data_IF_415261772270
#
_entry.id   IF_415261772270
#
_cell.length_a   1.000
_cell.length_b   1.000
_cell.length_c   1.000
_cell.angle_alpha   90.00
_cell.angle_beta   90.00
_cell.angle_gamma   90.00
#
_symmetry.space_group_name_H-M   'P 1'
#
loop_
_entity.id
_entity.type
_entity.pdbx_description
1 polymer ?
#
# COMPACT_ATOMS: atom_id res chain seq x y z
N UNK A 1 14.27 -17.55 -42.50
CA UNK A 1 13.45 -17.03 -41.29
C UNK A 1 12.35 -16.22 -41.66
N UNK A 2 11.46 -16.64 -40.14
CA UNK A 2 9.89 -16.12 -39.82
C UNK A 2 9.58 -14.94 -40.56
N UNK A 3 8.85 -14.32 -41.89
CA UNK A 3 8.51 -13.08 -42.16
C UNK A 3 7.78 -12.23 -40.82
N UNK A 4 7.39 -12.94 -40.43
CA UNK A 4 6.78 -12.16 -39.04
C UNK A 4 7.22 -11.78 -37.71
N UNK A 5 8.58 -12.28 -38.01
CA UNK A 5 9.53 -11.97 -36.71
C UNK A 5 10.66 -10.57 -37.17
N UNK A 6 10.57 -10.80 -38.22
CA UNK A 6 11.49 -9.50 -39.31
C UNK A 6 10.26 -8.13 -38.93
N UNK A 7 8.91 -8.38 -39.36
CA UNK A 7 7.99 -7.22 -39.31
C UNK A 7 7.95 -6.73 -37.66
N UNK A 8 7.57 -7.99 -36.96
CA UNK A 8 7.32 -7.26 -35.53
C UNK A 8 8.98 -6.25 -35.17
N UNK A 9 10.16 -7.12 -35.10
CA UNK A 9 11.05 -6.17 -34.87
C UNK A 9 11.09 -5.22 -35.73
N UNK A 10 10.37 -4.63 -36.77
CA UNK A 10 10.58 -3.14 -37.16
C UNK A 10 9.60 -2.70 -36.71
N UNK A 11 8.41 -3.22 -35.93
CA UNK A 11 7.45 -2.52 -35.56
C UNK A 11 8.30 -1.86 -34.42
N UNK A 12 8.53 -2.35 -33.55
CA UNK A 12 9.30 -2.00 -32.15
C UNK A 12 10.19 -0.96 -32.54
N UNK A 13 10.97 -1.05 -33.23
CA UNK A 13 12.39 0.02 -33.66
C UNK A 13 11.30 1.60 -34.11
N UNK A 14 10.41 1.50 -34.88
CA UNK A 14 9.91 2.52 -35.63
C UNK A 14 9.23 3.28 -34.41
N UNK A 15 8.37 2.87 -33.19
CA UNK A 15 8.13 2.88 -31.76
C UNK A 15 8.67 3.73 -30.90
N UNK A 16 10.36 3.20 -30.79
CA UNK A 16 11.15 3.67 -30.15
C UNK A 16 11.53 5.12 -30.72
N UNK A 17 11.30 5.07 -31.95
CA UNK A 17 12.05 5.60 -32.67
C UNK A 17 11.19 7.04 -32.45
N UNK A 18 9.66 6.86 -32.60
CA UNK A 18 9.05 7.88 -32.08
C UNK A 18 8.83 8.69 -30.55
N UNK A 19 9.20 7.91 -29.84
CA UNK A 19 9.72 7.83 -28.61
C UNK A 19 11.04 9.13 -28.37
N UNK A 20 12.05 8.43 -29.07
CA UNK A 20 13.01 8.81 -29.04
C UNK A 20 13.18 10.43 -29.22
N UNK A 21 12.45 10.36 -30.41
CA UNK A 21 12.68 11.90 -31.61
C UNK A 21 11.44 13.17 -30.11
N UNK A 22 10.30 12.65 -29.81
CA UNK A 22 9.48 12.88 -28.94
C UNK A 22 10.26 13.75 -27.10
N UNK A 23 11.44 12.63 -26.88
CA UNK A 23 12.45 13.18 -25.69
C UNK A 23 13.13 14.25 -26.07
N UNK A 24 13.97 14.61 -27.36
CA UNK A 24 14.41 15.36 -28.02
C UNK A 24 13.89 16.84 -28.66
N UNK A 25 12.40 16.67 -28.47
CA UNK A 25 11.97 18.01 -29.11
C UNK A 25 12.21 19.31 -28.23
N UNK A 26 12.42 19.40 -26.66
CA UNK A 26 12.56 20.17 -25.76
C UNK A 26 14.16 21.01 -26.28
N UNK A 27 14.80 20.39 -27.32
CA UNK A 27 16.34 20.79 -26.90
C UNK A 27 16.60 21.67 -28.01
N UNK A 28 15.95 22.41 -28.97
CA UNK A 28 15.72 23.30 -29.58
C UNK A 28 16.51 24.61 -29.45
N UNK A 29 16.41 25.11 -27.71
CA UNK A 29 17.82 26.09 -27.80
C UNK A 29 18.74 25.31 -26.88
N UNK A 30 19.89 26.22 -27.42
CA UNK A 30 21.48 25.83 -27.43
C UNK A 30 21.64 25.35 -25.95
N UNK A 31 21.13 23.72 -25.65
CA UNK A 31 21.54 23.31 -24.57
C UNK A 31 23.10 22.96 -24.70
N UNK A 32 23.63 23.28 -23.82
CA UNK A 32 25.37 22.92 -23.84
C UNK A 32 25.34 21.49 -23.93
N UNK A 33 24.78 20.57 -24.11
CA UNK A 33 24.86 18.97 -23.84
C UNK A 33 25.56 18.93 -25.35
N UNK A 34 26.78 17.94 -24.79
CA UNK A 34 27.38 17.80 -25.86
C UNK A 34 26.31 16.07 -26.42
N UNK A 35 25.87 15.68 -25.29
CA UNK A 35 25.42 14.31 -25.30
C UNK A 35 23.90 14.20 -25.21
N UNK A 36 23.01 13.34 -25.71
CA UNK A 36 21.82 13.01 -24.93
C UNK A 36 21.32 11.23 -24.95
N UNK A 37 20.44 11.70 -24.17
CA UNK A 37 20.77 10.28 -23.56
C UNK A 37 18.93 10.04 -24.24
N UNK A 38 19.27 8.48 -24.59
CA UNK A 38 17.84 7.95 -25.62
C UNK A 38 17.82 6.01 -24.71
N UNK A 39 16.34 5.67 -25.38
CA UNK A 39 16.56 4.02 -25.13
C UNK A 39 16.90 3.15 -26.13
N UNK A 40 17.53 2.12 -25.75
CA UNK A 40 18.15 1.02 -26.84
C UNK A 40 17.00 0.82 -27.55
N UNK A 41 17.83 0.78 -28.97
CA UNK A 41 16.69 0.59 -29.60
C UNK A 41 16.79 -1.13 -30.33
N UNK A 42 16.66 -1.53 -29.33
CA UNK A 42 16.86 -2.99 -30.11
C UNK A 42 15.81 -3.86 -30.10
N UNK A 43 15.33 -4.97 -31.14
CA UNK A 43 14.33 -5.90 -31.44
C UNK A 43 13.70 -6.18 -29.96
N UNK A 44 14.16 -5.86 -28.68
CA UNK A 44 13.55 -6.32 -27.71
C UNK A 44 12.77 -5.80 -26.93
N UNK A 45 11.48 -6.20 -26.98
CA UNK A 45 10.41 -5.71 -26.57
C UNK A 45 10.23 -5.15 -25.14
N UNK A 46 10.95 -5.84 -24.42
CA UNK A 46 11.58 -5.36 -22.80
C UNK A 46 12.68 -4.76 -22.37
N UNK A 47 13.05 -4.14 -23.73
CA UNK A 47 14.30 -3.29 -23.12
C UNK A 47 14.12 -2.12 -22.84
N UNK A 48 14.64 -1.31 -21.72
CA UNK A 48 14.32 0.08 -21.09
C UNK A 48 15.79 0.81 -20.78
N UNK A 49 16.79 0.08 -21.62
CA UNK A 49 18.27 0.51 -20.97
C UNK A 49 18.08 1.83 -21.82
N UNK A 50 18.89 2.91 -21.00
CA UNK A 50 19.21 4.37 -21.52
C UNK A 50 20.30 4.16 -22.24
N UNK A 51 20.95 4.89 -22.88
CA UNK A 51 22.04 4.74 -23.94
C UNK A 51 22.89 6.68 -23.77
N UNK A 52 23.72 6.82 -23.63
CA UNK A 52 24.02 8.16 -23.59
C UNK A 52 24.94 8.29 -24.95
N UNK A 53 24.64 9.29 -25.95
CA UNK A 53 24.99 8.96 -26.95
C UNK A 53 26.06 10.72 -27.85
N UNK A 54 26.47 11.10 -28.25
CA UNK A 54 26.73 12.36 -28.54
C UNK A 54 25.51 13.28 -29.93
N UNK A 55 25.21 13.77 -29.21
CA UNK A 55 24.46 15.05 -30.32
C UNK A 55 24.30 14.82 -31.83
N UNK A 56 25.48 14.71 -31.92
CA UNK A 56 26.01 14.49 -33.73
C UNK A 56 25.45 13.14 -34.09
N UNK A 57 25.62 12.27 -33.42
CA UNK A 57 25.35 10.53 -33.46
C UNK A 57 24.03 10.29 -33.53
N UNK A 58 23.46 11.26 -32.86
CA UNK A 58 21.84 11.32 -32.90
C UNK A 58 21.21 11.77 -33.93
N UNK A 59 21.45 12.94 -34.07
CA UNK A 59 21.41 13.58 -35.68
C UNK A 59 21.24 12.84 -36.72
N UNK A 60 22.25 12.00 -36.76
CA UNK A 60 22.85 11.03 -38.11
C UNK A 60 22.05 10.22 -37.91
N UNK A 61 21.71 9.36 -36.68
CA UNK A 61 20.44 8.40 -36.66
C UNK A 61 18.88 8.66 -36.91
N UNK A 62 18.95 10.16 -37.12
CA UNK A 62 17.55 10.83 -37.40
C UNK A 62 17.57 11.19 -38.64
N UNK A 63 18.74 11.39 -39.68
CA UNK A 63 18.73 11.43 -40.61
C UNK A 63 18.80 10.21 -41.72
N UNK A 64 19.00 9.17 -40.77
CA UNK A 64 19.14 7.43 -41.68
C UNK A 64 18.04 6.96 -40.76
N UNK A 65 16.92 6.87 -41.56
CA UNK A 65 15.90 5.81 -40.95
C UNK A 65 16.20 4.29 -40.41
N UNK A 66 16.94 3.93 -41.42
CA UNK A 66 17.50 2.68 -41.23
C UNK A 66 18.65 2.28 -40.07
N UNK A 67 19.06 3.36 -39.57
CA UNK A 67 20.22 3.29 -38.35
C UNK A 67 19.50 3.12 -36.88
N UNK A 68 19.83 2.36 -36.23
CA UNK A 68 19.67 2.29 -34.69
C UNK A 68 21.13 2.44 -33.51
N UNK A 69 20.53 3.27 -32.61
CA UNK A 69 21.52 2.66 -31.24
C UNK A 69 21.08 1.61 -30.48
N UNK A 70 22.06 0.52 -30.44
CA UNK A 70 21.84 -0.33 -29.39
C UNK A 70 22.89 -0.23 -28.72
N UNK A 71 22.83 -1.39 -27.08
CA UNK A 71 23.79 -1.63 -26.19
C UNK A 71 24.86 -3.05 -26.78
N UNK A 72 25.93 -2.82 -27.06
CA UNK A 72 26.67 -3.49 -27.46
C UNK A 72 26.59 -5.26 -27.79
N UNK A 73 25.95 -5.53 -26.24
CA UNK A 73 25.05 -6.70 -25.52
C UNK A 73 24.02 -7.12 -26.30
N UNK A 74 23.18 -5.98 -26.88
CA UNK A 74 22.15 -6.07 -27.42
C UNK A 74 21.53 -6.42 -28.68
N UNK A 75 22.86 -6.69 -29.59
CA UNK A 75 23.32 -7.11 -30.60
C UNK A 75 22.26 -9.31 -30.71
N UNK A 76 21.05 -8.73 -30.94
CA UNK A 76 20.55 -9.90 -31.65
C UNK A 76 20.78 -10.46 -33.08
N UNK A 77 20.81 -11.93 -33.39
CA UNK A 77 21.70 -12.95 -34.18
C UNK A 77 20.89 -12.00 -35.18
N UNK A 78 19.72 -11.36 -35.79
CA UNK A 78 19.53 -10.76 -37.02
C UNK A 78 20.90 -10.07 -37.43
N UNK A 79 21.04 -10.45 -39.13
CA UNK A 79 22.02 -9.56 -39.97
C UNK A 79 22.17 -8.04 -39.91
N UNK A 80 22.54 -7.36 -38.81
CA UNK A 80 22.35 -5.69 -39.04
C UNK A 80 24.09 -5.44 -39.40
N UNK A 81 23.91 -4.33 -40.09
CA UNK A 81 25.20 -4.16 -40.35
C UNK A 81 25.80 -2.92 -39.52
N UNK A 82 26.85 -3.52 -38.70
CA UNK A 82 27.86 -2.48 -38.13
C UNK A 82 27.88 -1.35 -38.40
N UNK A 83 27.10 -0.12 -38.47
CA UNK A 83 27.74 1.23 -39.02
C UNK A 83 28.74 1.69 -38.01
N UNK A 84 29.10 1.84 -36.72
CA UNK A 84 29.58 2.32 -35.80
C UNK A 84 29.78 2.08 -34.77
N UNK A 85 30.84 1.88 -34.11
CA UNK A 85 31.32 0.76 -33.04
C UNK A 85 31.92 1.97 -31.80
N UNK A 86 31.51 2.37 -30.88
CA UNK A 86 31.67 2.97 -29.94
C UNK A 86 31.74 2.15 -28.44
N UNK A 87 32.18 2.56 -27.40
CA UNK A 87 32.75 1.40 -25.81
C UNK A 87 31.33 1.33 -25.84
N UNK A 88 30.44 2.38 -25.57
CA UNK A 88 29.33 2.19 -24.81
C UNK A 88 28.06 2.10 -25.34
N UNK A 89 27.44 1.85 -27.02
CA UNK A 89 26.83 1.72 -27.71
C UNK A 89 27.49 1.44 -28.92
N UNK A 90 26.16 0.83 -29.73
CA UNK A 90 26.75 0.58 -31.42
C UNK A 90 25.63 1.58 -32.13
N UNK A 91 26.02 1.79 -33.03
CA UNK A 91 24.91 2.04 -34.49
C UNK A 91 24.88 1.22 -35.49
N UNK A 92 23.74 0.70 -35.55
CA UNK A 92 23.35 -0.45 -36.68
C UNK A 92 22.63 -0.37 -37.64
N UNK A 93 22.77 -0.35 -39.03
CA UNK A 93 21.69 -0.92 -39.89
C UNK A 93 20.89 -1.74 -40.55
N UNK A 94 19.96 -1.61 -40.14
CA UNK A 94 18.59 -2.72 -40.74
C UNK A 94 18.37 -2.54 -42.36
N UNK A 95 18.74 -3.25 -43.13
CA UNK A 95 18.98 -3.64 -44.38
C UNK A 95 17.46 -3.83 -44.94
N UNK A 96 16.69 -4.48 -44.24
CA UNK A 96 15.02 -4.16 -44.02
C UNK A 96 14.67 -3.19 -44.67
N UNK A 97 15.07 -2.25 -44.25
CA UNK A 97 14.35 -0.91 -43.65
C UNK A 97 15.29 -0.25 -45.08
N UNK A 98 15.84 -0.53 -45.93
CA UNK A 98 16.56 0.77 -47.02
C UNK A 98 16.00 -0.26 -48.56
N UNK A 99 15.41 -1.13 -48.35
CA UNK A 99 14.72 -1.48 -49.40
C UNK A 99 13.54 -1.20 -49.03
N UNK A 100 13.22 0.27 -50.01
CA UNK A 100 11.70 0.67 -49.58
C UNK A 100 10.58 -0.03 -49.58
N UNK A 101 8.94 -0.62 -48.98
CA UNK A 101 7.74 -0.88 -49.72
C UNK A 101 7.64 -0.27 -51.10
N UNK A 102 7.01 -1.39 -51.79
CA UNK A 102 6.33 -0.86 -53.20
C UNK A 102 4.74 -0.87 -52.92
N UNK A 103 4.75 -0.86 -51.21
CA UNK A 103 3.04 -0.72 -50.92
C UNK A 103 3.11 0.43 -50.82
N UNK A 104 1.53 1.02 -50.80
CA UNK A 104 1.09 2.37 -50.90
C UNK A 104 0.77 2.41 -49.33
N UNK A 105 2.10 2.91 -48.47
CA UNK A 105 1.87 3.21 -47.46
C UNK A 105 1.71 4.38 -47.16
N UNK A 106 0.00 4.43 -46.35
CA UNK A 106 -0.67 5.69 -46.19
C UNK A 106 0.53 6.88 -45.92
N UNK A 107 -0.40 7.75 -46.42
CA UNK A 107 0.84 9.11 -45.96
C UNK A 107 0.97 9.32 -44.58
N UNK A 108 2.30 9.40 -44.60
CA UNK A 108 3.22 9.49 -43.32
C UNK A 108 2.50 10.92 -42.60
N UNK A 109 2.37 10.26 -41.19
CA UNK A 109 1.90 11.37 -40.63
C UNK A 109 2.55 12.59 -40.41
N UNK A 110 2.23 13.57 -40.47
CA UNK A 110 3.01 14.54 -40.54
C UNK A 110 3.89 14.86 -39.39
N UNK A 111 5.05 15.28 -38.79
CA UNK A 111 5.64 15.02 -37.66
C UNK A 111 5.10 15.39 -36.60
N UNK A 112 4.40 16.87 -36.69
CA UNK A 112 3.29 17.48 -36.27
C UNK A 112 2.34 16.39 -35.82
N UNK A 113 1.49 15.77 -36.45
CA UNK A 113 0.66 14.79 -36.34
C UNK A 113 1.21 13.82 -34.58
N UNK A 114 2.27 13.36 -35.15
CA UNK A 114 2.49 12.38 -34.80
C UNK A 114 3.18 13.04 -33.02
N UNK A 115 4.22 14.17 -33.12
CA UNK A 115 4.06 14.67 -31.94
C UNK A 115 2.93 15.38 -30.45
N UNK A 116 2.23 15.71 -31.53
CA UNK A 116 0.46 15.96 -30.86
C UNK A 116 0.20 14.24 -30.10
N UNK A 117 -0.08 13.15 -30.81
CA UNK A 117 -0.82 12.18 -30.28
C UNK A 117 0.22 11.78 -29.23
N UNK A 118 1.83 11.68 -29.43
CA UNK A 118 2.84 11.51 -28.67
C UNK A 118 2.14 12.53 -27.35
N UNK A 119 2.45 13.67 -27.20
CA UNK A 119 1.80 14.84 -25.85
C UNK A 119 0.63 14.11 -25.52
N UNK A 120 -0.44 14.02 -26.34
CA UNK A 120 -1.68 13.48 -25.51
C UNK A 120 -1.94 12.15 -24.96
N UNK A 121 -0.62 10.94 -25.31
CA UNK A 121 -0.50 10.05 -24.86
C UNK A 121 0.18 10.18 -23.45
N UNK A 122 1.06 10.98 -23.37
CA UNK A 122 1.91 11.29 -22.25
C UNK A 122 1.22 12.20 -20.95
N UNK A 123 0.42 13.29 -21.69
CA UNK A 123 -0.61 13.76 -20.64
C UNK A 123 -1.66 12.37 -20.23
N UNK A 124 -2.19 11.79 -20.86
CA UNK A 124 -3.22 10.52 -20.36
C UNK A 124 -2.29 9.96 -19.15
N UNK A 125 -1.30 9.41 -19.45
CA UNK A 125 -0.21 8.84 -18.58
C UNK A 125 -0.04 9.54 -17.32
N UNK A 126 0.27 10.55 -17.31
CA UNK A 126 0.60 11.21 -16.03
C UNK A 126 -0.91 12.04 -15.65
N UNK A 127 -2.20 11.93 -15.76
CA UNK A 127 -3.41 12.07 -15.82
C UNK A 127 -4.03 10.34 -14.99
N UNK A 128 -3.78 9.50 -15.50
CA UNK A 128 -3.88 8.00 -14.81
C UNK A 128 -2.98 7.85 -13.95
N UNK A 129 -1.57 8.27 -13.85
CA UNK A 129 -1.06 7.85 -12.77
C UNK A 129 -1.13 9.61 -11.33
N UNK A 130 -1.67 10.30 -11.93
CA UNK A 130 -2.36 11.04 -10.85
C UNK A 130 -3.33 11.02 -10.18
N UNK A 131 -4.28 9.98 -10.65
CA UNK A 131 -5.58 9.28 -10.13
C UNK A 131 -5.20 8.25 -9.39
N UNK A 132 -4.43 7.58 -9.46
CA UNK A 132 -3.61 5.96 -9.04
C UNK A 132 -3.41 6.56 -7.46
N UNK A 133 -2.46 7.83 -7.55
CA UNK A 133 -1.82 8.26 -6.32
C UNK A 133 -2.68 8.98 -5.41
N UNK A 134 -3.70 9.60 -5.48
CA UNK A 134 -5.25 10.25 -5.40
C UNK A 134 -5.76 9.20 -4.72
N UNK A 135 -6.61 7.93 -5.52
CA UNK A 135 -7.10 6.79 -5.20
C UNK A 135 -5.91 6.47 -3.74
N UNK A 136 -4.95 5.67 -4.01
CA UNK A 136 -4.25 5.21 -2.59
C UNK A 136 -3.88 5.96 -1.35
N UNK A 137 -4.09 7.83 -1.86
CA UNK A 137 -3.99 8.52 -0.77
C UNK A 137 -5.33 7.98 -0.03
N UNK A 138 -6.38 7.79 -0.67
CA UNK A 138 -7.88 8.13 -0.14
C UNK A 138 -7.83 6.65 0.92
N UNK A 139 -7.01 5.79 0.15
CA UNK A 139 -7.32 4.07 0.40
C UNK A 139 -6.74 4.10 2.12
N UNK A 140 -5.57 4.83 1.93
CA UNK A 140 -4.30 5.71 3.23
C UNK A 140 -5.28 5.84 4.21
N UNK A 141 -6.12 6.78 3.98
CA UNK A 141 -6.61 7.55 4.87
C UNK A 141 -8.23 7.06 5.69
N UNK A 142 -8.35 6.61 4.83
CA UNK A 142 -9.66 5.23 5.12
C UNK A 142 -9.40 3.84 6.34
N UNK A 143 -8.40 3.69 5.96
CA UNK A 143 -7.24 2.32 7.39
C UNK A 143 -6.90 2.97 8.11
N UNK A 144 -6.35 4.36 8.09
CA UNK A 144 -5.19 5.20 9.23
C UNK A 144 -7.29 5.27 9.87
N UNK A 145 -8.24 5.76 9.83
CA UNK A 145 -9.73 6.28 10.28
C UNK A 145 -9.81 5.12 11.10
N UNK A 146 -10.14 3.74 10.15
CA UNK A 146 -10.13 2.31 10.51
C UNK A 146 -9.51 2.00 12.19
N UNK A 147 -8.35 1.96 11.74
CA UNK A 147 -7.07 1.48 12.83
C UNK A 147 -7.24 2.56 14.24
N UNK A 148 -7.87 4.00 14.02
CA UNK A 148 -7.75 4.88 15.54
C UNK A 148 -9.14 4.17 15.98
N UNK A 149 -10.43 4.32 14.75
CA UNK A 149 -11.62 3.17 15.43
C UNK A 149 -11.38 2.48 16.28
N UNK A 150 -10.36 1.40 15.98
CA UNK A 150 -10.40 -0.09 16.12
C UNK A 150 -9.55 0.25 17.84
N UNK A 151 -8.38 0.93 17.60
CA UNK A 151 -7.41 1.00 19.14
C UNK A 151 -8.22 2.12 19.84
N UNK A 152 -9.15 2.41 19.63
CA UNK A 152 -9.89 3.46 20.40
C UNK A 152 -11.40 2.64 21.16
N UNK A 153 -11.82 1.61 20.66
CA UNK A 153 -12.47 0.18 20.81
C UNK A 153 -11.59 -0.32 21.65
N UNK A 154 -10.39 -0.98 21.46
CA UNK A 154 -9.81 -1.73 22.56
C UNK A 154 -9.32 -1.14 23.64
N UNK A 155 -8.70 0.24 23.87
CA UNK A 155 -8.80 1.04 24.90
C UNK A 155 -9.93 1.10 26.23
N UNK A 156 -11.10 0.95 25.12
CA UNK A 156 -12.64 0.86 25.75
C UNK A 156 -12.70 -0.26 26.58
N UNK A 157 -12.60 -1.07 25.50
CA UNK A 157 -12.67 -2.98 26.33
C UNK A 157 -11.80 -2.93 27.24
N UNK A 158 -10.53 -2.72 27.32
CA UNK A 158 -9.46 -2.81 28.22
C UNK A 158 -10.23 -1.83 29.68
N UNK A 159 -10.54 -0.87 29.55
CA UNK A 159 -10.98 0.16 30.74
C UNK A 159 -12.39 -0.74 30.78
N UNK A 160 -13.40 -1.27 30.34
CA UNK A 160 -14.52 -1.95 30.86
C UNK A 160 -14.14 -3.22 31.56
N UNK A 161 -13.46 -3.97 31.46
CA UNK A 161 -12.36 -5.04 31.99
C UNK A 161 -12.26 -4.76 33.24
N UNK A 162 -11.46 -3.48 33.38
CA UNK A 162 -10.50 -3.41 34.83
C UNK A 162 -11.58 -2.85 35.53
N UNK A 163 -12.48 -2.40 35.00
CA UNK A 163 -14.09 -1.74 35.43
C UNK A 163 -14.83 -3.14 36.24
N UNK A 164 -15.49 -3.73 35.14
CA UNK A 164 -15.37 -5.03 35.78
C UNK A 164 -15.05 -6.03 36.58
N UNK A 165 -13.83 -6.06 36.62
CA UNK A 165 -12.51 -6.87 37.37
C UNK A 165 -13.18 -6.12 39.10
N UNK A 166 -12.95 -5.20 39.30
CA UNK A 166 -13.23 -4.40 40.47
C UNK A 166 -14.71 -4.21 41.19
N UNK A 167 -15.48 -4.18 39.74
CA UNK A 167 -16.48 -4.83 40.84
C UNK A 167 -16.80 -6.15 41.05
N UNK A 168 -16.55 -6.85 40.42
CA UNK A 168 -15.82 -8.64 41.00
C UNK A 168 -15.43 -8.75 42.32
N UNK A 169 -14.26 -8.10 42.11
CA UNK A 169 -13.33 -8.13 43.78
C UNK A 169 -14.61 -7.75 45.11
N UNK A 170 -15.25 -6.47 44.65
CA UNK A 170 -16.05 -6.02 45.69
C UNK A 170 -17.57 -6.90 45.70
N UNK A 171 -17.78 -7.52 44.91
CA UNK A 171 -19.55 -8.35 45.01
C UNK A 171 -18.75 -9.55 45.97
N UNK A 172 -17.49 -10.01 45.18
CA UNK A 172 -17.43 -11.16 46.34
C UNK A 172 -16.67 -10.81 47.64
N UNK A 173 -15.90 -9.25 47.91
CA UNK A 173 -15.56 -9.38 49.10
C UNK A 173 -16.76 -9.11 50.38
N UNK A 174 -17.63 -8.53 49.55
CA UNK A 174 -19.10 -8.52 50.46
C UNK A 174 -19.54 -9.75 51.31
N UNK A 175 -19.98 -10.37 50.65
CA UNK A 175 -20.40 -11.93 51.91
C UNK A 175 -19.40 -12.64 52.34
N UNK A 176 -18.18 -12.36 51.92
CA UNK A 176 -16.55 -12.49 52.62
C UNK A 176 -16.49 -12.11 54.15
N UNK A 177 -16.65 -10.85 53.70
CA UNK A 177 -17.00 -10.13 54.85
C UNK A 177 -17.49 -10.27 56.53
N UNK A 178 -18.63 -10.60 55.36
CA UNK A 178 -20.19 -11.17 56.49
C UNK A 178 -19.79 -12.34 57.01
N UNK A 179 -19.40 -13.30 56.37
CA UNK A 179 -19.22 -14.91 56.54
C UNK A 179 -17.83 -14.73 57.41
N UNK A 180 -17.02 -14.34 57.57
CA UNK A 180 -15.74 -13.97 58.48
C UNK A 180 -16.17 -13.31 59.34
N UNK A 181 -16.92 -12.60 59.66
CA UNK A 181 -17.70 -11.67 60.49
C UNK A 181 -18.23 -12.64 61.73
N UNK A 182 -19.60 -13.14 60.59
CA UNK A 182 -20.59 -14.60 61.88
C UNK A 182 -19.26 -15.49 62.23
N UNK A 183 -18.85 -16.23 61.32
CA UNK A 183 -17.51 -17.24 62.31
C UNK A 183 -16.99 -16.71 63.24
N UNK A 184 -16.62 -15.54 63.18
CA UNK A 184 -15.82 -15.19 64.57
C UNK A 184 -16.25 -14.66 65.67
N UNK A 185 -17.89 -14.74 65.28
CA UNK A 185 -18.70 -13.85 66.31
C UNK A 185 -18.68 -15.47 66.75
N UNK A 186 -19.61 -16.85 66.06
CA UNK A 186 -19.95 -18.03 66.88
C UNK A 186 -19.10 -18.53 67.45
N UNK A 187 -17.26 -18.26 67.14
CA UNK A 187 -16.29 -18.87 67.43
C UNK A 187 -15.41 -18.33 68.53
N UNK A 188 -16.03 -17.09 68.99
CA UNK A 188 -14.99 -16.37 70.11
C UNK A 188 -15.82 -15.27 70.83
N UNK A 189 -17.47 -15.19 70.19
CA UNK A 189 -18.18 -14.56 71.02
C UNK A 189 -18.92 -14.89 72.08
N UNK A 190 -19.37 -14.62 73.00
CA UNK A 190 -20.26 -14.33 74.31
C UNK A 190 -21.28 -15.97 73.72
N UNK A 191 -21.62 -16.83 74.58
CA UNK A 191 -21.96 -17.85 74.60
C UNK A 191 -23.81 -17.32 74.09
N UNK A 192 -24.30 -17.72 72.89
CA UNK A 192 -25.66 -17.09 72.11
C UNK A 192 -26.61 -17.99 72.61
N UNK A 193 -27.66 -18.02 72.60
CA UNK A 193 -28.69 -18.91 72.75
C UNK A 193 -28.83 -19.79 71.73
N UNK A 194 -29.40 -21.03 71.22
CA UNK A 194 -29.59 -21.51 70.37
C UNK A 194 -30.61 -20.73 69.49
N UNK A 195 -31.35 -20.35 69.89
CA UNK A 195 -32.40 -19.29 68.72
C UNK A 195 -30.92 -18.51 67.38
N UNK A 196 -30.63 -17.66 68.72
CA UNK A 196 -29.74 -16.77 67.80
C UNK A 196 -28.35 -17.30 66.86
N UNK A 197 -28.12 -18.25 67.77
CA UNK A 197 -26.72 -19.32 67.16
C UNK A 197 -27.29 -19.71 65.49
N UNK A 198 -28.75 -20.31 65.53
CA UNK A 198 -29.55 -20.83 64.29
C UNK A 198 -29.30 -19.72 63.16
N UNK A 199 -29.83 -18.55 63.82
CA UNK A 199 -30.03 -17.09 62.80
C UNK A 199 -28.73 -16.71 62.65
N UNK A 200 -27.82 -16.98 63.14
CA UNK A 200 -26.23 -16.94 62.78
C UNK A 200 -25.96 -18.12 61.35
N UNK A 201 -25.93 -19.36 61.62
CA UNK A 201 -25.66 -20.01 60.74
C UNK A 201 -26.12 -20.15 59.38
N UNK A 202 -27.96 -19.37 59.82
CA UNK A 202 -28.68 -19.45 58.40
C UNK A 202 -28.48 -18.07 57.29
N UNK A 203 -27.81 -17.23 58.33
CA UNK A 203 -27.30 -16.16 57.45
C UNK A 203 -26.13 -16.53 56.71
N UNK A 204 -25.03 -16.72 57.81
CA UNK A 204 -23.98 -17.66 57.11
C UNK A 204 -23.91 -18.46 55.74
N UNK A 205 -24.89 -19.35 55.92
CA UNK A 205 -25.27 -20.27 54.35
C UNK A 205 -26.20 -19.17 53.52
N UNK A 206 -26.96 -18.12 53.72
CA UNK A 206 -27.37 -17.44 52.53
C UNK A 206 -25.88 -16.55 52.28
N UNK A 207 -25.30 -16.21 52.73
CA UNK A 207 -24.21 -15.69 52.16
C UNK A 207 -23.18 -15.89 51.50
N UNK A 208 -22.74 -17.52 51.89
CA UNK A 208 -22.11 -18.78 51.40
C UNK A 208 -22.77 -18.99 49.98
N UNK A 209 -24.42 -18.69 49.29
CA UNK A 209 -24.99 -19.08 48.26
C UNK A 209 -24.66 -18.01 47.38
N UNK A 210 -25.08 -16.73 47.85
CA UNK A 210 -24.64 -15.26 47.34
C UNK A 210 -23.04 -15.44 46.74
N UNK A 211 -22.12 -15.79 47.55
CA UNK A 211 -20.68 -15.97 47.33
C UNK A 211 -20.25 -16.91 45.77
N UNK A 212 -21.08 -18.16 46.30
CA UNK A 212 -21.10 -19.10 45.02
C UNK A 212 -21.85 -18.95 43.59
N UNK A 213 -22.93 -18.20 43.84
CA UNK A 213 -23.71 -17.56 42.48
C UNK A 213 -22.95 -16.08 41.84
N UNK A 214 -22.41 -15.30 42.43
CA UNK A 214 -21.24 -14.24 42.09
C UNK A 214 -19.90 -15.15 41.37
N UNK A 215 -19.86 -15.77 42.00
CA UNK A 215 -18.27 -16.27 41.82
C UNK A 215 -18.82 -17.28 40.21
N UNK A 216 -19.65 -18.21 40.16
CA UNK A 216 -19.87 -19.25 38.79
C UNK A 216 -21.16 -18.52 38.22
N UNK A 217 -21.62 -17.24 38.40
CA UNK A 217 -22.47 -16.88 37.82
C UNK A 217 -22.69 -15.34 37.09
N UNK A 218 -21.69 -14.88 37.43
CA UNK A 218 -21.83 -13.49 37.15
C UNK A 218 -23.05 -12.82 36.12
N UNK A 219 -24.30 -12.47 36.71
CA UNK A 219 -24.98 -11.68 36.47
C UNK A 219 -25.05 -10.50 35.78
N UNK A 220 -25.81 -9.95 34.93
CA UNK A 220 -25.82 -8.64 34.53
C UNK A 220 -26.09 -7.50 35.46
N UNK A 221 -25.54 -6.48 35.35
CA UNK A 221 -25.58 -5.41 36.69
C UNK A 221 -27.28 -4.87 36.85
N UNK A 222 -27.68 -5.55 38.58
CA UNK A 222 -28.99 -4.86 38.94
C UNK A 222 -29.32 -3.19 38.39
N UNK A 223 -30.68 -3.48 38.39
CA UNK A 223 -31.06 -1.64 38.56
C UNK A 223 -30.00 -0.80 39.58
N UNK A 224 -29.84 -1.04 40.46
CA UNK A 224 -29.72 -0.34 42.12
C UNK A 224 -27.59 -0.05 41.43
N UNK A 225 -27.20 -1.14 40.70
CA UNK A 225 -25.58 -1.07 40.52
C UNK A 225 -25.37 -0.33 39.33
N UNK A 226 -26.41 0.52 39.04
CA UNK A 226 -25.94 0.79 37.52
C UNK A 226 -25.44 2.43 37.66
N UNK A 227 -25.57 2.94 39.32
CA UNK A 227 -25.21 3.79 39.15
C UNK A 227 -23.70 4.16 40.44
N UNK A 228 -22.91 2.91 40.57
CA UNK A 228 -21.81 2.33 41.12
C UNK A 228 -20.89 2.98 40.41
N UNK A 229 -20.32 4.70 40.42
CA UNK A 229 -19.44 4.43 39.69
C UNK A 229 -18.07 4.11 40.18
N UNK A 230 -17.01 3.30 39.24
CA UNK A 230 -15.72 2.84 39.61
C UNK A 230 -14.92 3.97 40.07
N UNK A 231 -14.38 4.31 40.77
CA UNK A 231 -13.24 5.22 41.16
C UNK A 231 -11.81 4.77 41.01
N UNK A 232 -11.18 5.91 40.14
CA UNK A 232 -11.14 7.59 39.80
C UNK A 232 -12.07 7.89 38.84
N UNK A 233 -13.54 8.24 39.41
CA UNK A 233 -14.00 9.06 38.42
C UNK A 233 -12.75 9.96 37.69
N UNK A 234 -13.03 9.62 36.47
CA UNK A 234 -12.17 10.14 35.18
C UNK A 234 -13.43 10.72 34.72
N UNK A 235 -13.87 12.30 34.94
CA UNK A 235 -15.27 12.56 33.66
C UNK A 235 -14.09 13.10 32.74
N UNK A 236 -14.43 12.00 31.79
CA UNK A 236 -14.40 12.39 30.29
C UNK A 236 -14.55 13.83 29.94
N UNK A 237 -13.52 14.99 29.58
CA UNK A 237 -13.52 15.94 28.62
C UNK A 237 -14.63 16.31 28.09
N UNK A 238 -15.55 16.57 28.23
CA UNK A 238 -16.43 16.30 26.73
C UNK A 238 -15.63 17.48 25.95
N UNK A 239 -15.60 16.77 25.06
CA UNK A 239 -14.90 17.34 23.41
C UNK A 239 -16.50 17.38 22.28
#
# INVERSE_FOLDING_TARGET
MDVRFERHALEVGQLFRSINDSIAAPYDEPSYADHVTVLCECALVECVDEIEIPLKTFRDLHLNASWFAIRPEHVTMLESDVVAREAEYWVVANPVLALGPDEPVDPPQTFDQLLVDSLRLAVAHRRAAKARADAVSRELELLRTQTDRARRSAERYDAALSDYERLMRHRIANPLTVISGVATTLRDGPRVDLQQQQQLLDALMEQARVLEQVALEPFPLVPSEFGVQPWPYSPGKSA
#
